data_IF_593175156201
#
_entry.id   IF_593175156201
#
_cell.length_a   1.000
_cell.length_b   1.000
_cell.length_c   1.000
_cell.angle_alpha   90.00
_cell.angle_beta   90.00
_cell.angle_gamma   90.00
#
_symmetry.space_group_name_H-M   'P 1'
#
loop_
_entity.id
_entity.type
_entity.pdbx_description
1 polymer ?
#
# COMPACT_ATOMS: atom_id res chain seq x y z
N UNK A 1 -0.39 -18.90 -21.09
CA UNK A 1 -0.44 -17.28 -20.65
C UNK A 1 0.94 -17.02 -19.83
N UNK A 2 1.78 -16.36 -20.98
CA UNK A 2 3.06 -16.05 -20.11
C UNK A 2 3.07 -15.18 -19.01
N UNK A 3 3.53 -16.02 -17.90
CA UNK A 3 4.15 -15.08 -16.74
C UNK A 3 5.66 -14.07 -17.19
N UNK A 4 4.91 -13.19 -17.87
CA UNK A 4 6.53 -12.26 -18.14
C UNK A 4 6.33 -11.02 -16.53
N UNK A 5 7.36 -11.55 -15.76
CA UNK A 5 6.89 -11.15 -14.32
C UNK A 5 7.88 -10.00 -14.43
N UNK A 6 7.01 -8.79 -14.67
CA UNK A 6 7.87 -7.56 -15.24
C UNK A 6 8.77 -7.16 -13.53
N UNK A 7 9.96 -7.30 -13.80
CA UNK A 7 11.16 -6.91 -12.50
C UNK A 7 11.57 -6.04 -12.99
N UNK A 8 11.46 -5.02 -11.62
CA UNK A 8 12.64 -3.71 -11.73
C UNK A 8 13.36 -3.43 -12.10
N UNK A 9 14.13 -2.51 -12.47
CA UNK A 9 16.00 -2.81 -12.21
C UNK A 9 16.20 -1.17 -11.66
N UNK A 10 17.12 -1.34 -10.68
CA UNK A 10 17.87 -0.09 -10.29
C UNK A 10 19.33 -0.19 -11.10
N UNK A 11 20.25 0.98 -10.39
CA UNK A 11 21.81 0.62 -10.96
C UNK A 11 22.27 0.01 -10.89
N UNK A 12 22.23 -1.14 -9.79
CA UNK A 12 22.69 -1.95 -9.01
C UNK A 12 22.05 -3.11 -8.59
N UNK A 13 20.36 -3.20 -8.86
CA UNK A 13 19.74 -3.80 -8.38
C UNK A 13 18.92 -4.32 -9.48
N UNK A 14 18.03 -5.59 -9.42
CA UNK A 14 17.37 -6.22 -10.24
C UNK A 14 16.37 -6.70 -8.68
N UNK A 15 15.24 -6.37 -8.65
CA UNK A 15 14.17 -6.48 -7.58
C UNK A 15 12.68 -6.66 -8.32
N UNK A 16 11.85 -7.62 -7.32
CA UNK A 16 10.41 -7.19 -7.39
C UNK A 16 9.90 -7.46 -5.81
N UNK A 17 9.68 -6.78 -5.34
CA UNK A 17 9.23 -6.53 -3.74
C UNK A 17 8.37 -6.34 -3.68
N UNK A 18 7.44 -7.26 -3.07
CA UNK A 18 5.65 -7.02 -2.91
C UNK A 18 5.82 -6.85 -1.24
N UNK A 19 4.81 -6.05 -0.02
CA UNK A 19 4.37 -6.25 0.82
C UNK A 19 2.58 -6.29 0.78
N UNK A 20 2.62 -7.26 1.79
CA UNK A 20 0.95 -7.21 2.22
C UNK A 20 0.59 -6.33 3.58
N UNK A 21 0.07 -5.41 3.26
CA UNK A 21 -0.06 -4.53 4.29
C UNK A 21 -1.72 -4.62 4.78
N UNK A 22 -1.73 -4.51 6.30
CA UNK A 22 -3.15 -4.92 6.76
C UNK A 22 -3.25 -3.69 7.47
N UNK A 23 -4.65 -2.78 7.45
CA UNK A 23 -4.77 -1.65 8.37
C UNK A 23 -6.14 -2.36 9.00
N UNK A 24 -5.97 -1.77 10.45
CA UNK A 24 -7.22 -2.26 11.38
C UNK A 24 -7.77 -0.81 12.23
N UNK A 25 -9.08 -1.09 11.99
CA UNK A 25 -9.96 0.14 12.42
C UNK A 25 -9.50 0.05 14.27
N UNK A 26 -9.23 1.16 14.76
CA UNK A 26 -9.27 1.23 16.11
C UNK A 26 -10.91 0.90 16.74
N UNK A 27 -10.34 -0.24 17.99
CA UNK A 27 -11.03 -1.03 18.51
C UNK A 27 -11.89 -1.90 17.19
N UNK A 28 -11.54 -2.37 16.00
CA UNK A 28 -12.23 -3.16 15.31
C UNK A 28 -13.86 -2.63 14.56
N UNK A 29 -14.22 -1.27 14.71
CA UNK A 29 -15.08 -0.40 14.43
C UNK A 29 -15.61 -0.46 12.80
N UNK A 30 -16.75 -0.88 12.38
CA UNK A 30 -16.83 -1.10 11.10
C UNK A 30 -17.19 0.33 10.31
N UNK A 31 -16.45 1.10 10.26
CA UNK A 31 -16.24 2.20 9.71
C UNK A 31 -15.81 2.36 8.56
N UNK A 32 -15.43 1.10 7.69
CA UNK A 32 -14.85 1.62 6.02
C UNK A 32 -16.56 0.80 5.41
N UNK A 33 -16.64 2.06 4.65
CA UNK A 33 -18.23 2.29 3.57
C UNK A 33 -16.90 2.23 2.60
N UNK A 34 -18.16 1.48 1.34
CA UNK A 34 -17.37 1.65 -0.18
C UNK A 34 -16.72 3.19 -0.26
N UNK A 35 -17.13 4.51 -0.24
CA UNK A 35 -16.74 5.22 -0.29
C UNK A 35 -15.45 5.62 0.12
N UNK A 36 -15.74 5.53 1.38
CA UNK A 36 -14.19 5.85 2.35
C UNK A 36 -12.95 4.81 2.22
N UNK A 37 -13.49 3.45 1.38
CA UNK A 37 -12.05 2.90 0.90
C UNK A 37 -12.08 2.92 -0.07
N UNK A 38 -12.61 3.83 -1.09
CA UNK A 38 -12.17 4.23 -2.84
C UNK A 38 -11.44 5.68 -2.41
N UNK A 39 -12.07 6.55 -1.31
CA UNK A 39 -11.57 7.55 -1.24
C UNK A 39 -9.71 7.12 -0.11
N UNK A 40 -9.68 6.00 0.30
CA UNK A 40 -8.49 6.04 0.90
C UNK A 40 -7.60 5.11 -0.05
N UNK A 41 -8.08 4.61 -0.80
CA UNK A 41 -7.46 4.07 -2.28
C UNK A 41 -6.85 5.08 -2.75
N UNK A 42 -7.24 6.72 -3.15
CA UNK A 42 -6.87 7.35 -3.78
C UNK A 42 -5.25 8.30 -2.80
N UNK A 43 -5.89 8.40 -1.39
CA UNK A 43 -4.75 9.03 -0.47
C UNK A 43 -3.74 7.60 -0.43
N UNK A 44 -3.74 6.54 -0.55
CA UNK A 44 -2.68 5.62 -0.49
C UNK A 44 -2.08 5.28 -1.82
N UNK A 45 -2.11 5.67 -2.68
CA UNK A 45 -2.25 5.68 -4.49
C UNK A 45 -0.85 6.58 -4.15
N UNK A 46 -1.49 8.13 -3.46
CA UNK A 46 -0.59 9.13 -3.19
C UNK A 46 0.57 9.11 -2.78
N UNK A 47 0.45 8.35 -1.13
CA UNK A 47 1.15 8.13 0.06
C UNK A 47 2.68 7.31 -0.82
N UNK A 48 2.31 6.35 -1.41
CA UNK A 48 2.71 5.11 -2.33
C UNK A 48 4.14 6.01 -3.36
N UNK A 49 3.31 6.56 -4.22
CA UNK A 49 3.60 7.08 -5.09
C UNK A 49 4.87 8.12 -4.63
N UNK A 50 4.49 9.08 -3.41
CA UNK A 50 6.02 9.69 -3.08
C UNK A 50 6.76 9.06 -2.68
N UNK A 51 6.68 7.60 -2.14
CA UNK A 51 8.09 6.70 -1.87
C UNK A 51 9.04 5.47 -3.11
N UNK A 52 8.63 6.21 -4.21
CA UNK A 52 8.78 5.58 -5.46
C UNK A 52 7.85 4.34 -5.43
N UNK A 53 6.84 3.86 -4.72
CA UNK A 53 6.17 2.39 -4.61
C UNK A 53 4.93 3.02 -5.42
N UNK A 54 4.11 1.41 -5.24
CA UNK A 54 3.05 1.94 -6.33
C UNK A 54 2.18 0.34 -5.54
N UNK A 55 0.96 1.01 -5.09
CA UNK A 55 -0.16 0.67 -4.88
C UNK A 55 -0.70 -0.59 -5.91
N UNK A 56 -0.31 -1.88 -5.73
CA UNK A 56 -0.92 -2.65 -7.07
C UNK A 56 -2.18 -3.38 -6.77
N UNK A 57 -2.78 -3.23 -5.28
CA UNK A 57 -4.06 -3.80 -5.27
C UNK A 57 -4.78 -3.44 -3.98
N UNK A 58 -5.55 -2.79 -3.21
CA UNK A 58 -6.25 -2.43 -2.09
C UNK A 58 -7.30 -3.09 -2.30
N UNK A 59 -8.38 -3.69 -0.96
CA UNK A 59 -9.21 -4.30 -1.17
C UNK A 59 -9.97 -3.76 0.64
N UNK A 60 -10.91 -4.08 0.99
CA UNK A 60 -11.15 -4.12 2.76
C UNK A 60 -12.17 -4.39 2.83
N UNK A 61 -12.65 -4.84 4.06
CA UNK A 61 -13.81 -4.90 4.82
C UNK A 61 -14.14 -4.04 5.99
N UNK A 62 -15.26 -4.17 6.40
CA UNK A 62 -15.62 -2.72 7.35
C UNK A 62 -14.99 -2.20 8.31
N UNK A 63 -13.94 -3.20 8.74
CA UNK A 63 -13.13 -3.06 9.79
C UNK A 63 -11.89 -3.01 9.54
N UNK A 64 -11.38 -3.18 8.24
CA UNK A 64 -9.78 -3.72 7.88
C UNK A 64 -9.62 -3.58 6.59
N UNK A 65 -8.57 -2.87 5.99
CA UNK A 65 -8.01 -2.90 4.61
C UNK A 65 -6.78 -3.40 4.43
N UNK A 66 -6.39 -4.03 3.20
CA UNK A 66 -5.65 -4.88 2.89
C UNK A 66 -4.95 -3.95 1.50
N UNK A 67 -3.61 -3.92 1.98
CA UNK A 67 -2.77 -2.91 0.41
C UNK A 67 -1.89 -4.36 0.10
N UNK A 68 -1.52 -4.20 -1.37
CA UNK A 68 -0.14 -5.01 -2.00
C UNK A 68 0.57 -3.60 -2.58
N UNK A 69 1.68 -4.09 -1.94
CA UNK A 69 2.33 -2.58 -2.42
C UNK A 69 3.86 -3.06 -3.06
N UNK A 70 4.19 -2.63 -4.24
CA UNK A 70 5.36 -2.93 -5.04
C UNK A 70 6.39 -1.64 -4.55
N UNK A 71 7.63 -1.90 -4.21
CA UNK A 71 8.15 -1.11 -3.67
C UNK A 71 9.90 -1.33 -3.52
N UNK A 72 10.56 0.03 -3.75
CA UNK A 72 11.94 0.13 -3.80
C UNK A 72 12.86 -0.70 -2.43
N UNK A 73 14.22 -1.75 -2.70
CA UNK A 73 15.06 -2.21 -1.65
C UNK A 73 15.07 -0.85 -1.12
N UNK A 74 15.17 -0.04 -0.61
CA UNK A 74 16.06 1.31 -0.38
C UNK A 74 14.94 1.98 0.56
N UNK A 75 13.86 1.34 0.15
CA UNK A 75 12.92 1.81 1.31
C UNK A 75 12.11 1.04 2.51
N UNK A 76 12.49 1.98 3.69
CA UNK A 76 12.02 1.23 4.80
C UNK A 76 10.59 1.17 4.82
N UNK A 77 10.18 -0.35 5.20
CA UNK A 77 8.41 -0.70 5.12
C UNK A 77 8.12 0.09 6.51
N UNK A 78 8.82 0.57 7.41
CA UNK A 78 8.06 1.24 9.04
C UNK A 78 7.98 2.65 8.61
N UNK A 79 8.83 3.42 7.62
CA UNK A 79 8.70 4.39 7.31
C UNK A 79 7.15 4.93 6.28
N UNK A 80 7.04 4.14 5.50
CA UNK A 80 6.24 3.90 4.50
C UNK A 80 4.88 3.49 5.34
N UNK A 81 4.51 3.00 6.49
CA UNK A 81 3.92 2.37 7.02
C UNK A 81 3.41 3.52 8.23
N UNK A 82 4.29 4.73 9.04
CA UNK A 82 4.10 5.71 9.15
C UNK A 82 3.08 6.58 8.90
N UNK A 83 3.21 7.05 7.41
CA UNK A 83 3.30 8.04 6.33
C UNK A 83 1.97 7.53 6.16
N UNK A 84 1.55 6.31 5.54
CA UNK A 84 0.23 5.58 5.15
C UNK A 84 -0.83 5.56 6.31
N UNK A 85 -0.71 5.52 7.50
CA UNK A 85 -1.39 5.83 8.63
C UNK A 85 -1.62 6.77 9.17
N UNK A 86 -0.69 7.71 9.01
CA UNK A 86 -0.82 9.38 9.66
C UNK A 86 -1.15 10.01 8.53
N UNK A 87 -1.78 9.56 7.18
CA UNK A 87 -2.39 10.50 6.25
C UNK A 87 -3.88 10.14 6.42
N UNK A 88 -4.18 8.96 6.57
CA UNK A 88 -5.28 7.74 6.77
C UNK A 88 -6.01 8.44 7.94
N UNK A 89 -5.26 8.81 9.08
CA UNK A 89 -6.19 9.06 10.70
C UNK A 89 -6.18 10.49 10.72
N UNK A 90 -5.75 11.39 9.28
CA UNK A 90 -5.98 12.86 9.65
C UNK A 90 -7.50 12.97 8.89
#
# INVERSE_FOLDING_TARGET
MNKETDIRRGRHCVFLMHVHLVFVTRYRRQIFDHDATEKLRAYFSNVCADFEAELVEMDGEPDHVHLLINYPPKLAISSLVNSLKGVSGR
#
